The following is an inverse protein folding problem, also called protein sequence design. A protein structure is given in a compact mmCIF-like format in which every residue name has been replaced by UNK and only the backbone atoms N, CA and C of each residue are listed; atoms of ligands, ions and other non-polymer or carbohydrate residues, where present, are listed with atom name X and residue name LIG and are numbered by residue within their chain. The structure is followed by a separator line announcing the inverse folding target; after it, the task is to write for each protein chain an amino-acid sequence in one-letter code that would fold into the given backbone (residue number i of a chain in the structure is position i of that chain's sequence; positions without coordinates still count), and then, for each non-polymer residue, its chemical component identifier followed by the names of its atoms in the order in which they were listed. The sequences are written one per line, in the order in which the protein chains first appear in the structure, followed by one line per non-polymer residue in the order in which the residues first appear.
data_IF_643539682414
#
_entry.id   IF_643539682414
#
_cell.length_a   1.000
_cell.length_b   1.000
_cell.length_c   1.000
_cell.angle_alpha   90.00
_cell.angle_beta   90.00
_cell.angle_gamma   90.00
#
_symmetry.space_group_name_H-M   'P 1'
#
loop_
_entity.id
_entity.type
_entity.pdbx_description
1 polymer ?
#
# COMPACT_ATOMS: atom_id res chain seq x y z
N UNK A 1 -14.99 -27.76 -18.68
CA UNK A 1 -16.30 -27.36 -18.46
C UNK A 1 -16.76 -25.75 -19.47
N UNK A 2 -17.83 -26.45 -19.45
CA UNK A 2 -18.67 -25.15 -20.69
C UNK A 2 -18.08 -24.23 -19.99
N UNK A 3 -17.29 -23.22 -21.18
CA UNK A 3 -16.79 -21.81 -20.82
C UNK A 3 -18.39 -21.25 -20.77
N UNK A 4 -17.95 -19.85 -20.03
CA UNK A 4 -19.37 -18.77 -20.06
C UNK A 4 -20.06 -18.53 -21.49
N UNK A 5 -21.11 -18.23 -22.13
CA UNK A 5 -21.66 -17.83 -22.86
C UNK A 5 -21.53 -16.30 -23.53
N UNK A 6 -21.05 -15.68 -21.92
CA UNK A 6 -20.56 -14.36 -21.78
C UNK A 6 -19.88 -13.93 -21.19
N UNK A 7 -18.54 -14.00 -21.17
CA UNK A 7 -17.48 -13.84 -19.87
C UNK A 7 -17.40 -12.85 -19.64
N UNK A 8 -17.48 -11.78 -19.89
CA UNK A 8 -17.61 -10.25 -18.92
C UNK A 8 -18.54 -10.04 -17.92
N UNK A 9 -19.95 -10.52 -18.36
CA UNK A 9 -20.95 -10.48 -17.46
C UNK A 9 -20.09 -11.86 -16.50
N UNK A 10 -19.94 -12.99 -16.50
CA UNK A 10 -19.27 -14.29 -15.98
C UNK A 10 -18.50 -13.27 -14.72
N UNK A 11 -17.49 -12.61 -15.20
CA UNK A 11 -16.12 -12.23 -14.37
C UNK A 11 -16.97 -11.07 -13.85
N UNK A 12 -17.52 -10.02 -14.35
CA UNK A 12 -18.06 -8.87 -13.51
C UNK A 12 -18.89 -9.59 -12.28
N UNK A 13 -19.78 -10.96 -12.32
CA UNK A 13 -20.52 -11.09 -11.39
C UNK A 13 -19.76 -11.62 -10.38
N UNK A 14 -18.39 -12.74 -10.90
CA UNK A 14 -17.78 -13.42 -10.00
C UNK A 14 -17.14 -11.89 -8.89
N UNK A 15 -16.27 -11.41 -9.42
CA UNK A 15 -15.72 -9.73 -8.87
C UNK A 15 -16.93 -9.33 -7.58
N UNK A 16 -18.10 -8.71 -8.17
CA UNK A 16 -18.61 -8.57 -7.28
C UNK A 16 -19.43 -9.90 -6.14
N UNK A 17 -19.67 -10.97 -6.23
CA UNK A 17 -19.12 -11.92 -5.55
C UNK A 17 -18.10 -11.85 -4.23
N UNK A 18 -17.11 -11.94 -4.79
CA UNK A 18 -15.77 -11.61 -3.85
C UNK A 18 -15.77 -10.82 -3.50
N UNK A 19 -16.49 -9.85 -3.83
CA UNK A 19 -15.87 -8.48 -3.09
C UNK A 19 -17.45 -8.51 -1.60
N UNK A 20 -18.48 -8.73 -2.37
CA UNK A 20 -19.60 -8.85 -1.25
C UNK A 20 -18.97 -10.01 -0.32
N UNK A 21 -18.58 -10.94 -0.42
CA UNK A 21 -18.04 -12.15 0.16
C UNK A 21 -16.77 -11.67 1.33
N UNK A 22 -15.75 -10.88 1.47
CA UNK A 22 -14.92 -10.50 1.50
C UNK A 22 -15.47 -9.09 2.37
N UNK A 23 -16.48 -8.89 2.86
CA UNK A 23 -17.25 -7.97 3.32
C UNK A 23 -17.79 -8.64 4.68
N UNK A 24 -18.01 -9.97 4.41
CA UNK A 24 -18.80 -11.02 5.14
C UNK A 24 -20.25 -10.72 5.46
N UNK A 25 -20.47 -10.48 4.42
CA UNK A 25 -21.74 -10.91 3.83
C UNK A 25 -22.62 -11.95 3.22
N UNK A 26 -23.75 -12.38 3.87
CA UNK A 26 -23.88 -13.51 3.43
C UNK A 26 -24.90 -13.24 2.13
N UNK A 27 -24.53 -14.29 0.93
CA UNK A 27 -25.13 -14.42 -0.13
C UNK A 27 -25.70 -15.49 -0.77
N UNK A 28 -27.14 -15.14 -0.95
CA UNK A 28 -28.15 -16.23 -1.21
C UNK A 28 -28.04 -16.29 -3.26
N UNK A 29 -28.26 -17.57 -3.66
CA UNK A 29 -28.57 -17.79 -4.81
C UNK A 29 -29.29 -16.78 -5.57
N UNK A 30 -30.47 -16.43 -5.03
CA UNK A 30 -31.08 -15.60 -5.99
C UNK A 30 -30.43 -14.37 -5.68
N UNK A 31 -29.81 -14.02 -4.68
CA UNK A 31 -29.39 -12.98 -5.21
C UNK A 31 -27.88 -12.38 -6.40
N UNK A 32 -27.25 -13.62 -6.18
CA UNK A 32 -26.19 -13.51 -7.59
C UNK A 32 -27.12 -13.45 -8.91
N UNK A 33 -28.15 -13.84 -8.97
CA UNK A 33 -28.96 -13.87 -10.28
C UNK A 33 -29.88 -12.78 -10.28
N UNK A 34 -30.37 -12.23 -9.33
CA UNK A 34 -30.23 -10.50 -9.90
C UNK A 34 -29.65 -9.79 -10.09
N UNK A 35 -28.35 -10.00 -9.06
CA UNK A 35 -27.26 -8.98 -9.63
C UNK A 35 -26.69 -9.33 -10.87
N UNK A 36 -26.49 -10.60 -11.60
CA UNK A 36 -26.48 -10.91 -13.03
C UNK A 36 -27.31 -9.91 -13.67
N UNK A 37 -28.49 -10.13 -13.54
CA UNK A 37 -29.59 -9.42 -14.52
C UNK A 37 -29.34 -8.21 -14.59
N UNK A 38 -28.74 -7.44 -13.38
CA UNK A 38 -28.39 -5.83 -13.05
C UNK A 38 -27.22 -5.80 -14.40
N UNK A 39 -26.58 -6.11 -14.12
CA UNK A 39 -24.64 -6.59 -14.28
C UNK A 39 -25.09 -6.57 -15.99
N UNK A 40 -25.97 -7.53 -16.36
CA UNK A 40 -26.46 -7.86 -18.04
C UNK A 40 -26.78 -6.54 -18.38
N UNK A 41 -27.44 -6.01 -17.62
CA UNK A 41 -28.25 -4.73 -18.79
C UNK A 41 -27.50 -3.91 -18.43
N UNK A 42 -26.55 -3.36 -17.43
CA UNK A 42 -25.45 -2.53 -17.40
C UNK A 42 -23.80 -2.75 -18.94
N UNK A 43 -23.81 -4.05 -18.80
CA UNK A 43 -23.12 -4.71 -20.12
C UNK A 43 -23.57 -4.54 -21.53
N UNK A 44 -24.89 -3.96 -21.67
CA UNK A 44 -25.62 -4.15 -23.03
C UNK A 44 -25.58 -5.35 -23.46
N UNK A 45 -25.83 -6.50 -22.62
CA UNK A 45 -26.02 -8.16 -22.80
C UNK A 45 -27.43 -8.45 -23.07
N UNK A 46 -27.09 -9.72 -23.94
CA UNK A 46 -28.37 -10.19 -24.31
C UNK A 46 -29.75 -9.74 -23.79
N UNK A 47 -30.90 -9.27 -23.97
CA UNK A 47 -32.30 -8.50 -23.40
C UNK A 47 -33.04 -10.01 -22.82
N UNK A 48 -32.84 -11.10 -23.63
CA UNK A 48 -33.87 -12.58 -23.29
C UNK A 48 -32.69 -13.58 -22.27
N UNK A 49 -31.51 -12.70 -21.48
CA UNK A 49 -31.09 -13.25 -20.28
C UNK A 49 -31.56 -13.29 -19.08
N UNK A 50 -31.73 -14.73 -18.78
CA UNK A 50 -32.97 -15.20 -17.44
C UNK A 50 -31.99 -15.42 -16.20
N UNK A 51 -30.76 -15.28 -16.32
CA UNK A 51 -30.05 -15.62 -14.82
C UNK A 51 -30.95 -17.07 -14.25
N UNK A 52 -30.91 -17.99 -15.08
CA UNK A 52 -31.79 -19.19 -14.39
C UNK A 52 -30.76 -20.02 -13.38
N UNK A 53 -31.77 -20.80 -12.67
CA UNK A 53 -31.19 -21.97 -11.96
C UNK A 53 -29.66 -22.45 -12.32
N UNK A 54 -30.14 -23.09 -13.59
CA UNK A 54 -29.25 -23.76 -14.58
C UNK A 54 -28.50 -23.09 -14.92
N UNK A 55 -28.52 -21.77 -15.24
CA UNK A 55 -27.00 -20.27 -15.30
C UNK A 55 -26.60 -20.73 -13.65
N UNK A 56 -26.85 -20.38 -12.77
CA UNK A 56 -26.27 -20.40 -11.54
C UNK A 56 -25.48 -21.35 -11.09
N UNK A 57 -25.73 -22.90 -11.70
CA UNK A 57 -25.52 -24.01 -11.23
C UNK A 57 -24.28 -23.89 -11.89
N UNK A 58 -24.02 -23.84 -12.90
CA UNK A 58 -23.17 -23.38 -13.97
C UNK A 58 -22.43 -22.66 -13.82
N UNK A 59 -22.71 -21.41 -13.21
CA UNK A 59 -21.63 -20.53 -12.45
C UNK A 59 -20.89 -20.85 -11.18
N UNK A 60 -22.08 -21.10 -10.25
CA UNK A 60 -21.10 -21.87 -9.26
C UNK A 60 -20.09 -22.74 -9.76
N UNK A 61 -20.47 -23.74 -10.22
CA UNK A 61 -19.09 -24.98 -11.24
C UNK A 61 -18.34 -23.91 -11.45
N UNK A 62 -18.40 -23.33 -12.51
CA UNK A 62 -17.05 -22.26 -13.12
C UNK A 62 -15.98 -21.90 -12.00
N UNK A 63 -16.73 -21.44 -10.87
CA UNK A 63 -15.94 -20.37 -10.11
C UNK A 63 -16.11 -20.87 -8.39
N UNK A 64 -15.98 -22.22 -8.67
CA UNK A 64 -15.57 -23.35 -7.51
C UNK A 64 -16.81 -22.82 -6.09
N UNK A 65 -18.07 -22.35 -6.20
CA UNK A 65 -18.74 -21.81 -5.20
C UNK A 65 -19.81 -22.74 -5.16
N UNK A 66 -20.26 -23.54 -3.18
CA UNK A 66 -20.58 -24.14 -2.79
C UNK A 66 -21.35 -23.63 -1.75
N UNK A 67 -22.31 -23.90 -1.29
CA UNK A 67 -23.27 -23.21 -0.21
C UNK A 67 -23.10 -24.27 1.09
N UNK A 68 -23.33 -23.25 2.03
CA UNK A 68 -23.10 -23.86 2.93
C UNK A 68 -23.74 -22.97 3.90
N UNK A 69 -24.56 -24.32 5.45
CA UNK A 69 -25.42 -23.47 6.06
C UNK A 69 -24.72 -22.41 7.07
N UNK A 70 -26.06 -21.17 7.28
CA UNK A 70 -25.22 -20.29 8.03
C UNK A 70 -25.35 -20.48 9.44
N UNK A 71 -24.83 -21.35 10.34
CA UNK A 71 -25.43 -21.60 11.30
C UNK A 71 -25.07 -20.06 12.73
N UNK A 72 -25.94 -19.83 13.15
CA UNK A 72 -25.94 -18.56 13.94
C UNK A 72 -24.98 -18.03 15.05
N UNK A 73 -24.40 -17.46 14.84
CA UNK A 73 -23.80 -16.47 15.76
C UNK A 73 -21.97 -16.63 15.17
N UNK A 74 -21.54 -16.52 14.29
CA UNK A 74 -20.18 -15.78 14.47
C UNK A 74 -19.80 -14.95 12.49
N UNK A 75 -19.79 -14.11 13.33
CA UNK A 75 -18.65 -13.17 12.48
C UNK A 75 -17.49 -13.32 13.66
N UNK A 76 -17.67 -14.66 14.17
CA UNK A 76 -16.30 -15.00 15.04
C UNK A 76 -15.15 -15.77 14.38
N UNK A 77 -13.93 -15.17 14.16
CA UNK A 77 -12.74 -15.98 13.33
C UNK A 77 -12.62 -17.53 14.33
N UNK A 78 -12.85 -18.43 13.28
CA UNK A 78 -13.25 -19.73 13.43
C UNK A 78 -11.54 -20.12 14.14
N UNK A 79 -11.82 -20.28 15.71
CA UNK A 79 -10.69 -20.55 16.55
C UNK A 79 -10.30 -22.11 16.66
N UNK A 80 -10.96 -22.91 16.42
CA UNK A 80 -11.07 -24.36 15.95
C UNK A 80 -9.72 -24.46 14.82
N UNK A 81 -10.33 -24.16 13.84
CA UNK A 81 -9.50 -24.27 12.14
C UNK A 81 -8.19 -22.98 12.49
N UNK A 82 -8.37 -22.71 13.71
CA UNK A 82 -6.85 -21.42 13.81
C UNK A 82 -6.04 -22.67 14.80
N UNK A 83 -6.30 -23.12 15.73
CA UNK A 83 -5.78 -24.17 16.50
C UNK A 83 -5.35 -25.09 15.64
N UNK A 84 -5.89 -25.84 15.15
CA UNK A 84 -5.69 -26.97 13.73
C UNK A 84 -4.39 -26.61 13.07
N UNK A 85 -4.70 -25.50 12.78
CA UNK A 85 -3.78 -24.81 11.58
C UNK A 85 -2.56 -24.34 12.37
N UNK A 86 -2.46 -24.02 13.61
CA UNK A 86 -1.41 -23.73 14.37
C UNK A 86 -0.22 -25.51 14.45
N UNK A 87 -1.24 -26.20 15.22
CA UNK A 87 -0.59 -27.55 15.27
C UNK A 87 0.43 -28.13 13.65
N UNK A 88 -0.51 -28.26 13.44
CA UNK A 88 -0.39 -28.88 11.69
C UNK A 88 0.96 -28.10 11.14
N UNK A 89 0.52 -26.52 11.28
CA UNK A 89 2.10 -25.93 10.63
C UNK A 89 3.28 -25.78 11.77
N UNK A 90 3.36 -26.11 12.69
CA UNK A 90 4.90 -26.32 13.75
C UNK A 90 4.96 -27.72 13.70
N UNK A 91 4.29 -28.74 13.25
CA UNK A 91 4.86 -30.40 12.84
C UNK A 91 5.12 -30.26 11.30
N UNK A 92 4.17 -29.67 10.48
CA UNK A 92 5.25 -29.20 8.83
C UNK A 92 6.55 -28.63 9.29
N UNK A 93 7.01 -27.66 9.97
CA UNK A 93 8.09 -27.49 10.50
C UNK A 93 9.25 -27.93 11.38
N UNK A 94 8.64 -28.59 11.84
CA UNK A 94 9.78 -29.65 12.62
C UNK A 94 9.79 -30.66 11.77
N UNK A 95 9.06 -31.75 11.15
CA UNK A 95 9.13 -32.76 10.46
C UNK A 95 10.41 -32.42 9.17
N UNK A 96 10.24 -30.98 8.58
CA UNK A 96 11.10 -30.63 7.58
C UNK A 96 12.02 -30.40 7.87
N UNK A 97 12.54 -30.11 9.04
CA UNK A 97 13.88 -29.40 9.81
C UNK A 97 13.46 -27.96 9.53
N UNK A 98 12.63 -27.13 9.12
CA UNK A 98 12.90 -25.67 8.17
C UNK A 98 13.38 -24.87 9.85
N UNK A 99 14.62 -24.41 9.29
CA UNK A 99 15.07 -23.40 10.25
C UNK A 99 14.14 -21.95 10.46
N UNK A 100 13.56 -21.51 11.40
CA UNK A 100 12.78 -20.72 11.65
C UNK A 100 13.49 -18.79 10.99
N UNK A 101 14.48 -19.07 10.10
CA UNK A 101 15.43 -17.76 9.18
C UNK A 101 14.40 -18.43 7.71
N UNK A 102 14.35 -19.58 7.41
CA UNK A 102 14.30 -19.92 6.65
C UNK A 102 12.38 -19.87 5.71
N UNK A 103 11.27 -19.34 7.11
CA UNK A 103 10.52 -19.38 6.92
C UNK A 103 9.63 -18.11 7.02
N UNK A 104 8.71 -18.03 6.20
CA UNK A 104 8.43 -16.42 5.48
C UNK A 104 6.67 -16.05 5.21
N UNK A 105 6.32 -15.31 5.82
CA UNK A 105 5.06 -14.78 5.46
C UNK A 105 5.31 -13.59 4.78
N UNK A 106 4.31 -13.54 3.93
CA UNK A 106 3.49 -12.89 3.17
C UNK A 106 2.66 -12.25 2.70
N UNK A 107 1.95 -10.86 2.59
CA UNK A 107 0.33 -10.19 2.94
C UNK A 107 0.54 -9.39 2.15
N UNK A 108 -0.72 -8.81 1.33
CA UNK A 108 -0.92 -7.75 0.55
C UNK A 108 -1.86 -6.76 1.51
N UNK A 109 -1.62 -5.27 1.08
CA UNK A 109 -1.92 -4.54 1.69
C UNK A 109 -2.68 -3.09 0.85
N UNK A 110 -3.96 -2.33 1.00
CA UNK A 110 -4.01 -1.23 -0.01
C UNK A 110 -3.26 -0.11 0.93
N UNK A 111 -2.94 0.90 0.15
CA UNK A 111 -1.92 2.27 0.41
C UNK A 111 -2.91 2.56 -0.71
N UNK A 112 -3.15 4.43 -0.22
CA UNK A 112 -3.20 5.42 -0.62
C UNK A 112 -2.08 6.30 -0.44
N UNK A 113 -1.25 6.26 -1.49
CA UNK A 113 -0.30 6.33 -1.15
C UNK A 113 -0.11 8.02 -1.38
N UNK A 114 -0.82 9.27 -1.76
CA UNK A 114 -1.06 10.70 -1.79
C UNK A 114 -2.07 11.24 -0.63
N UNK A 115 -2.49 10.28 0.46
CA UNK A 115 -3.61 10.50 0.35
C UNK A 115 -2.99 11.32 2.40
N UNK A 116 -3.74 12.83 2.28
CA UNK A 116 -3.60 13.85 3.73
C UNK A 116 -4.41 14.00 4.65
N UNK A 117 -4.29 14.07 5.43
CA UNK A 117 -5.22 14.61 6.65
C UNK A 117 -6.57 15.44 6.37
N UNK A 118 -7.85 14.92 5.82
CA UNK A 118 -8.84 15.73 5.70
C UNK A 118 -9.52 16.84 6.14
N UNK A 119 -9.41 16.85 7.50
CA UNK A 119 -9.94 18.13 7.97
C UNK A 119 -8.97 19.44 8.34
N UNK A 120 -9.34 20.65 8.22
CA UNK A 120 -8.59 21.86 8.24
C UNK A 120 -9.70 22.86 8.50
N UNK A 121 -9.44 23.95 9.29
CA UNK A 121 -10.14 25.11 9.66
C UNK A 121 -10.69 26.01 8.37
N UNK A 122 -11.77 26.76 8.56
CA UNK A 122 -12.26 27.76 8.10
C UNK A 122 -12.85 28.68 8.78
N UNK A 123 -13.03 29.76 7.99
CA UNK A 123 -13.79 30.63 8.97
C UNK A 123 -14.69 30.53 9.33
N UNK A 124 -15.75 30.53 10.54
CA UNK A 124 -17.25 30.41 10.47
C UNK A 124 -18.49 30.67 9.54
N UNK A 125 -17.96 31.65 8.55
CA UNK A 125 -18.99 32.12 7.74
C UNK A 125 -18.36 31.52 6.24
N UNK A 126 -17.70 30.39 5.98
CA UNK A 126 -17.02 29.90 5.15
C UNK A 126 -18.18 28.34 4.75
N UNK A 127 -18.60 28.14 3.71
CA UNK A 127 -19.63 27.37 3.80
C UNK A 127 -18.98 25.83 3.40
N UNK A 128 -17.60 25.95 2.61
CA UNK A 128 -16.41 25.06 2.42
C UNK A 128 -15.25 25.43 2.45
N UNK A 129 -14.34 24.58 2.73
CA UNK A 129 -13.03 24.77 2.75
C UNK A 129 -12.32 24.50 1.54
N UNK A 130 -11.74 25.80 1.26
CA UNK A 130 -10.37 25.56 0.07
C UNK A 130 -9.51 24.44 0.18
N UNK A 131 -9.77 23.23 0.27
CA UNK A 131 -8.83 22.09 0.28
C UNK A 131 -8.17 21.15 -0.87
N UNK A 132 -7.30 20.57 -0.89
CA UNK A 132 -6.93 19.48 -1.65
C UNK A 132 -8.68 18.48 -1.58
N UNK A 133 -8.50 18.07 -3.60
CA UNK A 133 -9.45 16.92 -3.39
C UNK A 133 -8.71 15.56 -3.18
N UNK A 134 -9.25 15.10 -1.79
CA UNK A 134 -8.71 13.41 -1.12
C UNK A 134 -8.30 12.88 -2.59
N UNK A 135 -7.27 12.34 -2.87
CA UNK A 135 -6.40 11.74 -3.54
C UNK A 135 -7.07 10.32 -3.31
N UNK A 136 -7.77 9.62 -4.17
CA UNK A 136 -8.27 7.90 -3.78
C UNK A 136 -7.47 7.35 -4.62
N UNK A 137 -6.07 7.73 -5.45
CA UNK A 137 -5.12 7.01 -5.80
C UNK A 137 -4.44 5.98 -4.84
N UNK A 138 -4.52 4.97 -5.08
CA UNK A 138 -4.46 3.54 -4.94
C UNK A 138 -3.25 2.69 -5.18
N UNK A 139 -2.20 2.15 -4.45
CA UNK A 139 -1.94 1.19 -4.89
C UNK A 139 -1.46 -0.23 -3.86
N UNK A 140 -1.35 -1.47 -4.22
CA UNK A 140 -1.34 -2.43 -3.26
C UNK A 140 0.47 -2.47 -3.55
N UNK A 141 0.48 -2.96 -2.18
CA UNK A 141 1.92 -3.45 -1.34
C UNK A 141 1.66 -4.43 -0.85
N UNK A 142 2.76 -5.63 -1.24
CA UNK A 142 2.73 -6.88 -0.85
C UNK A 142 4.13 -6.72 -0.07
N UNK A 143 4.23 -7.08 1.63
CA UNK A 143 5.24 -7.30 2.05
C UNK A 143 5.89 -8.25 2.90
N UNK A 144 7.13 -8.54 3.09
CA UNK A 144 7.20 -10.32 2.97
C UNK A 144 8.60 -10.24 4.22
N UNK A 145 8.50 -10.86 5.03
CA UNK A 145 9.61 -11.09 5.96
C UNK A 145 9.52 -12.31 6.74
N UNK A 146 10.38 -12.88 7.41
CA UNK A 146 11.06 -14.16 7.70
C UNK A 146 10.74 -14.14 9.75
N UNK A 147 10.68 -15.61 9.91
CA UNK A 147 9.79 -15.80 11.83
C UNK A 147 10.99 -14.75 12.79
N UNK A 148 12.46 -14.61 12.31
CA UNK A 148 13.15 -14.11 13.25
C UNK A 148 13.38 -12.56 12.90
N UNK A 149 12.78 -11.89 12.11
CA UNK A 149 12.48 -10.60 12.08
C UNK A 149 13.89 -10.43 10.81
N UNK A 150 15.05 -11.09 10.71
CA UNK A 150 16.30 -10.96 10.30
C UNK A 150 16.33 -10.67 9.13
N UNK A 151 15.45 -10.85 8.14
CA UNK A 151 15.19 -10.68 6.47
C UNK A 151 13.81 -10.31 6.38
N UNK A 152 14.23 -9.62 5.34
CA UNK A 152 12.80 -8.92 4.61
C UNK A 152 12.92 -8.79 3.34
N UNK A 153 11.84 -9.12 2.18
CA UNK A 153 11.86 -9.38 0.85
C UNK A 153 11.81 -7.36 0.55
N UNK A 154 12.72 -6.81 -0.76
CA UNK A 154 12.09 -5.82 -1.23
C UNK A 154 10.54 -6.22 -1.23
N UNK A 155 9.85 -5.07 -1.07
CA UNK A 155 8.25 -4.61 -1.22
C UNK A 155 8.25 -5.08 -3.15
N UNK A 156 6.60 -5.69 -2.85
CA UNK A 156 6.36 -5.51 -4.53
C UNK A 156 5.27 -4.78 -4.12
N UNK A 157 5.03 -3.83 -5.71
CA UNK A 157 3.76 -2.59 -5.33
C UNK A 157 3.18 -2.84 -6.68
N UNK A 158 1.99 -2.59 -6.44
CA UNK A 158 1.60 -2.92 -8.25
C UNK A 158 0.31 -1.58 -8.03
N UNK A 159 0.95 -1.11 -8.92
CA UNK A 159 0.01 0.07 -9.59
C UNK A 159 -1.04 0.01 -10.30
N UNK A 160 -1.54 1.08 -11.32
CA UNK A 160 -2.42 0.92 -12.68
C UNK A 160 -1.49 1.40 -13.76
N UNK A 161 -0.74 2.20 -13.55
CA UNK A 161 0.10 2.73 -15.07
C UNK A 161 0.80 1.50 -15.03
N UNK A 162 1.07 1.04 -16.56
CA UNK A 162 1.97 0.25 -17.53
C UNK A 162 3.38 0.87 -17.24
N UNK A 163 3.62 1.92 -17.68
CA UNK A 163 4.56 3.07 -17.46
C UNK A 163 4.39 4.32 -17.11
N UNK A 164 4.24 4.24 -15.83
CA UNK A 164 4.18 5.74 -14.99
C UNK A 164 5.78 6.97 -15.79
N UNK A 165 5.03 7.89 -16.22
CA UNK A 165 6.44 9.33 -17.05
C UNK A 165 7.27 9.28 -15.53
N UNK A 166 6.59 9.09 -14.81
CA UNK A 166 7.63 9.50 -13.91
C UNK A 166 9.05 8.62 -13.29
N UNK A 167 9.06 7.30 -14.01
CA UNK A 167 9.73 6.22 -14.25
C UNK A 167 10.46 6.18 -15.21
N UNK A 168 10.78 7.06 -16.97
CA UNK A 168 10.92 7.49 -17.70
C UNK A 168 12.57 7.84 -17.38
N UNK A 169 13.68 7.10 -18.23
CA UNK A 169 15.03 6.56 -17.67
C UNK A 169 15.62 6.23 -16.28
N UNK A 170 14.10 5.38 -15.66
CA UNK A 170 14.91 4.73 -14.09
C UNK A 170 15.16 3.14 -14.77
N UNK A 171 15.90 2.90 -14.67
CA UNK A 171 16.13 1.21 -14.64
C UNK A 171 15.79 0.11 -13.61
N UNK A 172 16.08 1.43 -12.47
CA UNK A 172 16.11 0.71 -10.76
C UNK A 172 15.25 1.59 -10.09
N UNK A 173 14.08 0.53 -9.46
CA UNK A 173 13.36 1.28 -8.13
C UNK A 173 13.86 0.60 -6.99
N UNK A 174 13.84 0.92 -5.67
CA UNK A 174 13.70 0.13 -4.11
C UNK A 174 13.21 -0.48 -3.87
N UNK A 175 12.08 -1.00 -5.35
CA UNK A 175 10.84 -2.25 -4.84
C UNK A 175 10.70 -2.20 -6.10
N UNK A 176 10.05 -3.85 -6.23
CA UNK A 176 9.83 -4.32 -7.27
C UNK A 176 8.18 -3.62 -8.00
N UNK A 177 8.25 -3.06 -8.68
CA UNK A 177 7.04 -2.60 -9.33
C UNK A 177 6.31 -3.17 -10.59
N UNK A 178 4.90 -3.79 -10.23
CA UNK A 178 4.33 -4.23 -11.43
C UNK A 178 2.96 -3.52 -11.42
N UNK A 179 2.56 -3.90 -12.77
CA UNK A 179 1.05 -2.91 -13.13
C UNK A 179 0.06 -4.07 -13.44
N UNK A 180 -1.27 -3.63 -12.60
CA UNK A 180 -2.54 -4.13 -13.30
C UNK A 180 -3.52 -2.94 -13.28
N UNK A 181 -4.84 -3.35 -13.88
CA UNK A 181 -5.19 -2.27 -14.30
C UNK A 181 -6.29 -2.01 -12.84
N UNK A 182 -6.63 -2.50 -12.17
CA UNK A 182 -6.97 -2.02 -10.70
C UNK A 182 -5.92 -2.34 -9.65
N UNK A 183 -4.99 -1.96 -9.83
CA UNK A 183 -3.86 -2.06 -9.08
C UNK A 183 -4.00 -3.17 -7.78
N UNK A 184 -4.24 -4.48 -8.22
CA UNK A 184 -4.65 -5.74 -7.53
C UNK A 184 -3.70 -6.92 -7.82
N UNK A 185 -3.35 -7.38 -6.47
CA UNK A 185 -2.77 -8.83 -6.97
C UNK A 185 -3.20 -9.71 -7.74
N UNK A 186 -2.66 -10.33 -8.47
CA UNK A 186 -3.38 -11.38 -9.38
C UNK A 186 -2.32 -12.75 -9.46
N UNK A 187 -2.80 -13.69 -9.98
CA UNK A 187 -2.26 -15.12 -9.61
C UNK A 187 -0.39 -14.86 -10.88
N UNK A 188 -0.80 -14.10 -12.26
CA UNK A 188 0.08 -14.20 -13.03
C UNK A 188 1.34 -13.06 -12.07
N UNK A 189 1.02 -11.98 -11.49
CA UNK A 189 1.94 -10.85 -10.65
C UNK A 189 2.62 -12.16 -9.70
N UNK A 190 1.79 -12.98 -9.04
CA UNK A 190 2.08 -13.79 -8.06
C UNK A 190 3.65 -14.66 -8.01
N UNK A 191 2.52 -15.23 -9.69
CA UNK A 191 3.71 -16.28 -9.98
C UNK A 191 4.96 -15.91 -10.53
N UNK A 192 5.20 -14.49 -10.84
CA UNK A 192 5.92 -13.98 -11.58
C UNK A 192 7.09 -13.91 -10.87
N UNK A 193 6.53 -12.69 -9.43
CA UNK A 193 7.25 -12.52 -8.18
C UNK A 193 7.61 -13.71 -7.70
N UNK A 194 6.94 -14.81 -7.13
CA UNK A 194 7.43 -16.25 -6.65
C UNK A 194 9.19 -16.50 -7.44
N UNK A 195 9.09 -16.56 -9.12
CA UNK A 195 9.71 -17.01 -9.53
C UNK A 195 10.79 -16.13 -9.87
N UNK A 196 10.58 -14.96 -9.15
CA UNK A 196 12.03 -14.03 -9.29
C UNK A 196 12.68 -14.53 -8.21
N UNK A 197 12.33 -15.41 -7.46
CA UNK A 197 13.10 -15.69 -6.13
C UNK A 197 13.97 -16.80 -6.69
N UNK A 198 15.15 -16.92 -6.49
CA UNK A 198 16.08 -17.90 -7.01
C UNK A 198 16.47 -19.45 -6.15
N UNK A 199 15.26 -19.24 -5.08
CA UNK A 199 15.04 -20.29 -4.02
C UNK A 199 14.16 -20.89 -4.06
N UNK A 200 13.68 -22.22 -4.12
CA UNK A 200 12.38 -22.99 -4.25
C UNK A 200 11.90 -23.03 -3.03
N UNK A 201 10.88 -22.22 -2.70
CA UNK A 201 9.78 -21.86 -1.38
C UNK A 201 8.84 -22.97 -1.74
N UNK A 202 8.52 -23.76 -0.71
CA UNK A 202 6.92 -24.39 -0.57
C UNK A 202 6.03 -23.15 0.12
N UNK A 203 4.80 -23.15 -1.10
CA UNK A 203 3.51 -22.06 -0.50
C UNK A 203 2.88 -22.95 0.40
N UNK A 204 2.50 -22.20 1.63
CA UNK A 204 1.92 -22.45 2.23
C UNK A 204 0.21 -21.87 2.52
N UNK A 205 -1.00 -22.02 1.61
CA UNK A 205 -1.98 -20.80 1.88
C UNK A 205 -2.50 -20.77 3.40
N UNK A 206 -3.03 -19.82 4.33
CA UNK A 206 -3.79 -19.94 5.06
C UNK A 206 -5.45 -19.96 5.21
N UNK A 207 -6.04 -21.18 5.84
CA UNK A 207 -7.46 -21.14 5.74
C UNK A 207 -8.30 -20.06 5.44
N UNK A 208 -9.39 -20.25 4.76
CA UNK A 208 -10.87 -18.77 4.66
C UNK A 208 -10.46 -18.62 6.34
N UNK A 209 -11.04 -17.33 6.88
CA UNK A 209 -11.55 -16.77 8.13
C UNK A 209 -10.93 -17.07 9.35
N UNK A 210 -9.03 -17.53 8.94
CA UNK A 210 -8.00 -17.07 10.16
C UNK A 210 -7.40 -16.59 9.62
N UNK A 211 -7.10 -15.68 9.08
CA UNK A 211 -5.78 -14.80 8.46
C UNK A 211 -6.16 -13.77 9.57
N UNK A 212 -7.47 -13.07 9.76
CA UNK A 212 -7.59 -12.26 11.00
C UNK A 212 -6.79 -12.03 12.06
N UNK A 213 -6.72 -13.54 12.67
CA UNK A 213 -6.18 -14.26 13.85
C UNK A 213 -4.96 -14.38 13.68
N UNK A 214 -4.68 -14.79 12.98
CA UNK A 214 -3.16 -15.72 12.56
C UNK A 214 -2.06 -14.94 11.69
N UNK A 215 -2.34 -14.26 10.47
CA UNK A 215 -1.59 -13.70 9.49
C UNK A 215 -0.88 -12.93 10.58
N UNK A 216 0.81 -13.37 10.46
CA UNK A 216 1.78 -12.45 10.92
C UNK A 216 1.94 -11.11 10.66
N UNK A 217 1.57 -10.55 8.95
CA UNK A 217 1.90 -9.32 9.03
C UNK A 217 0.53 -8.36 9.14
N UNK A 218 -0.50 -8.98 9.56
CA UNK A 218 -1.39 -8.58 10.09
C UNK A 218 -1.74 -8.28 11.72
N UNK A 219 -0.56 -8.78 12.42
CA UNK A 219 -0.21 -8.46 13.83
C UNK A 219 0.40 -7.83 13.51
N UNK A 220 0.29 -5.90 13.22
CA UNK A 220 1.01 -4.44 13.81
C UNK A 220 1.95 -4.49 12.67
N UNK A 221 2.83 -5.37 11.93
CA UNK A 221 3.56 -5.20 10.76
C UNK A 221 3.14 -4.07 9.92
N UNK A 222 1.92 -4.40 9.11
CA UNK A 222 1.42 -3.56 8.30
C UNK A 222 0.90 -2.14 8.36
N UNK A 223 0.39 -2.10 9.70
CA UNK A 223 0.21 -1.29 10.56
C UNK A 223 1.42 -0.42 10.77
N UNK A 224 2.87 -0.96 11.15
CA UNK A 224 3.86 -0.03 11.60
C UNK A 224 4.64 0.63 10.37
N UNK A 225 4.24 -0.74 9.00
CA UNK A 225 4.74 0.10 7.70
C UNK A 225 4.56 1.50 7.37
N UNK A 226 2.49 1.71 7.48
CA UNK A 226 1.80 2.21 7.11
C UNK A 226 2.36 4.00 7.76
N UNK A 227 2.06 3.58 9.09
CA UNK A 227 2.73 4.58 10.20
C UNK A 227 3.99 5.32 9.81
N UNK A 228 5.06 4.80 9.38
CA UNK A 228 5.89 4.84 9.00
C UNK A 228 5.95 5.41 7.70
N UNK A 229 5.13 4.84 6.33
CA UNK A 229 4.93 5.52 4.76
C UNK A 229 4.55 7.05 5.68
N UNK A 230 3.36 7.20 6.07
CA UNK A 230 2.89 8.62 6.05
C UNK A 230 3.45 9.66 7.36
N UNK A 231 4.46 9.25 8.10
CA UNK A 231 5.18 9.98 8.62
C UNK A 231 6.09 10.54 7.30
N UNK A 232 6.47 9.55 6.60
CA UNK A 232 7.73 10.26 4.97
C UNK A 232 6.80 10.99 4.31
N UNK A 233 5.39 10.68 4.42
CA UNK A 233 4.65 11.95 3.49
C UNK A 233 4.71 13.15 3.77
N UNK A 234 4.67 13.65 5.13
CA UNK A 234 4.17 14.48 6.07
C UNK A 234 5.24 15.22 5.57
N UNK A 235 7.19 14.18 6.01
CA UNK A 235 8.24 14.94 6.14
C UNK A 235 8.56 15.56 4.41
N UNK A 236 8.21 14.59 3.46
CA UNK A 236 8.39 15.17 2.37
C UNK A 236 7.51 16.75 2.00
N UNK A 237 6.35 16.78 2.45
CA UNK A 237 5.28 17.95 2.31
C UNK A 237 5.87 18.96 2.88
N UNK A 238 6.71 19.10 4.12
CA UNK A 238 7.15 20.10 5.02
C UNK A 238 8.02 20.61 4.46
N UNK A 239 9.07 19.34 4.03
CA UNK A 239 10.49 20.09 3.56
C UNK A 239 10.18 20.81 2.19
N UNK A 240 8.76 20.29 1.30
CA UNK A 240 8.87 20.83 0.18
C UNK A 240 8.55 22.63 0.38
N UNK A 241 7.52 23.00 1.85
CA UNK A 241 6.87 23.95 1.98
C UNK A 241 8.37 24.48 2.64
N UNK A 242 8.93 24.36 3.05
CA UNK A 242 10.58 24.97 3.68
C UNK A 242 11.05 25.50 2.38
N UNK A 243 11.21 25.18 1.52
CA UNK A 243 11.93 25.61 -0.35
C UNK A 243 10.76 26.71 -0.50
N UNK A 244 9.70 27.64 0.20
CA UNK A 244 8.68 28.14 -0.29
C UNK A 244 7.50 28.21 -1.69
N UNK A 245 7.74 26.53 -1.56
CA UNK A 245 6.36 26.58 -2.76
C UNK A 245 5.18 26.12 -2.26
N UNK A 246 4.03 26.62 -2.41
CA UNK A 246 2.99 27.24 -1.60
C UNK A 246 2.52 24.68 -1.39
N UNK A 247 1.96 24.61 -0.32
CA UNK A 247 1.24 23.19 0.08
C UNK A 247 1.03 22.42 -1.10
N UNK A 248 0.07 23.23 -2.01
CA UNK A 248 -0.44 22.77 -2.92
C UNK A 248 0.15 22.13 -4.19
N UNK A 249 1.34 23.10 -4.19
CA UNK A 249 2.40 22.51 -5.77
C UNK A 249 3.02 21.56 -4.90
N UNK A 250 3.60 21.42 -3.43
CA UNK A 250 4.41 20.63 -3.41
C UNK A 250 3.71 18.85 -3.48
N UNK A 251 2.02 18.95 -2.74
CA UNK A 251 1.28 18.00 -3.29
C UNK A 251 1.21 17.55 -4.34
N UNK A 252 1.22 18.25 -5.25
CA UNK A 252 0.52 18.20 -6.74
C UNK A 252 2.12 17.84 -7.21
N UNK A 253 3.58 17.87 -7.12
CA UNK A 253 4.52 17.17 -7.72
C UNK A 253 5.31 16.04 -7.20
N UNK A 254 4.46 15.89 -6.08
CA UNK A 254 4.69 14.14 -5.36
C UNK A 254 3.80 13.56 -6.56
N UNK A 255 4.91 12.33 -7.25
CA UNK A 255 4.64 11.23 -7.92
C UNK A 255 4.83 9.99 -7.30
N UNK A 256 4.83 9.13 -8.40
CA UNK A 256 4.71 7.57 -7.75
C UNK A 256 6.20 6.78 -7.20
N UNK A 257 7.12 7.93 -8.12
CA UNK A 257 8.33 7.59 -7.81
C UNK A 257 8.72 7.48 -6.29
N UNK A 258 7.97 8.63 -6.08
CA UNK A 258 8.38 9.26 -4.62
C UNK A 258 7.46 8.23 -3.34
N UNK A 259 6.50 7.88 -4.03
CA UNK A 259 5.48 7.05 -3.22
C UNK A 259 7.14 5.42 -2.78
N UNK A 260 7.26 4.89 -4.12
CA UNK A 260 8.04 3.85 -4.37
C UNK A 260 9.40 3.90 -3.15
N UNK A 261 10.23 5.53 -2.90
CA UNK A 261 11.03 5.62 -2.16
C UNK A 261 10.46 5.80 -0.73
N UNK A 262 9.46 6.52 -0.48
CA UNK A 262 8.64 6.41 0.71
C UNK A 262 8.27 5.14 1.86
N UNK A 263 7.68 3.88 0.77
CA UNK A 263 7.39 2.75 0.81
C UNK A 263 8.58 1.83 1.26
N UNK A 264 9.86 2.44 0.39
CA UNK A 264 10.82 1.46 0.61
C UNK A 264 11.46 1.80 2.01
N UNK A 265 11.80 3.26 2.31
CA UNK A 265 12.38 3.36 3.68
C UNK A 265 11.60 2.78 4.93
N UNK A 266 9.84 3.16 4.81
CA UNK A 266 9.01 2.65 5.92
C UNK A 266 9.23 1.47 6.14
N UNK A 267 9.50 0.33 4.80
CA UNK A 267 9.97 -0.74 5.31
C UNK A 267 11.00 -1.17 5.94
N UNK A 268 12.05 -0.46 5.46
CA UNK A 268 13.25 -0.75 6.31
C UNK A 268 13.27 -0.18 7.67
N UNK A 269 12.77 1.02 8.02
CA UNK A 269 12.53 1.25 9.09
C UNK A 269 11.14 0.25 10.17
N UNK A 270 10.83 -0.45 9.89
CA UNK A 270 9.98 -1.61 10.61
C UNK A 270 10.78 -2.56 11.60
N UNK A 271 10.59 -2.17 13.15
CA UNK A 271 11.48 -3.19 13.35
C UNK A 271 11.65 -4.31 13.49
N UNK A 272 13.15 -5.24 13.42
CA UNK A 272 12.85 -6.17 13.65
C UNK A 272 12.13 -7.20 14.57
N UNK A 273 11.96 -6.65 15.77
CA UNK A 273 10.86 -7.27 17.36
C UNK A 273 10.07 -7.39 16.86
N UNK A 274 9.46 -6.38 15.68
CA UNK A 274 7.93 -6.48 15.40
C UNK A 274 7.78 -7.26 14.49
N UNK A 275 8.82 -7.66 13.67
CA UNK A 275 8.53 -8.67 12.60
C UNK A 275 8.57 -10.06 13.52
N UNK A 276 9.13 -10.18 14.59
CA UNK A 276 9.76 -11.62 15.04
C UNK A 276 8.36 -11.38 15.91
N UNK A 277 7.64 -10.23 16.78
CA UNK A 277 6.68 -10.65 17.58
C UNK A 277 5.09 -11.03 17.02
N UNK A 278 5.11 -10.25 15.91
CA UNK A 278 4.28 -11.10 15.20
C UNK A 278 3.65 -12.47 14.60
N UNK A 279 4.73 -13.55 14.75
CA UNK A 279 4.61 -14.24 14.64
C UNK A 279 4.12 -15.36 15.99
N UNK A 280 4.42 -14.97 16.85
CA UNK A 280 4.06 -15.50 18.32
C UNK A 280 2.17 -16.00 18.45
N UNK A 281 1.51 -15.48 17.84
CA UNK A 281 0.23 -16.04 17.36
C UNK A 281 0.46 -17.35 16.87
N UNK A 282 0.96 -17.73 15.56
CA UNK A 282 0.68 -18.57 14.97
C UNK A 282 1.94 -19.84 15.34
N UNK A 283 3.03 -18.92 15.75
CA UNK A 283 4.26 -19.76 16.46
C UNK A 283 4.73 -19.43 17.84
N UNK A 284 3.86 -20.10 19.21
CA UNK A 284 4.45 -19.68 20.42
C UNK A 284 5.88 -19.64 20.66
N UNK A 285 6.54 -18.82 21.01
CA UNK A 285 7.70 -19.07 21.62
C UNK A 285 8.23 -19.41 22.87
N UNK A 286 8.55 -20.53 23.62
CA UNK A 286 8.27 -20.37 25.05
C UNK A 286 9.76 -19.47 25.45
N UNK A 287 10.30 -18.25 24.70
CA UNK A 287 10.94 -17.58 25.61
C UNK A 287 9.96 -16.37 25.24
N UNK A 288 9.38 -15.99 25.68
CA UNK A 288 8.77 -14.26 26.13
C UNK A 288 9.31 -13.04 25.58
N UNK A 289 9.95 -13.54 24.06
CA UNK A 289 10.24 -12.36 23.75
C UNK A 289 9.32 -11.12 24.06
N UNK A 290 9.71 -10.07 25.38
CA UNK A 290 9.01 -9.09 25.78
C UNK A 290 8.50 -8.44 24.57
N UNK A 291 6.92 -8.13 24.47
CA UNK A 291 6.72 -7.07 23.33
C UNK A 291 7.05 -5.56 22.76
N UNK A 292 8.40 -5.66 21.88
CA UNK A 292 8.69 -4.45 22.02
C UNK A 292 8.16 -3.10 22.28
N UNK A 293 8.74 -2.23 23.49
CA UNK A 293 8.44 -1.24 23.31
C UNK A 293 8.40 -0.36 22.36
N UNK A 294 7.73 -0.83 21.07
CA UNK A 294 7.15 0.76 20.22
C UNK A 294 6.67 1.93 21.20
N UNK A 295 6.87 2.36 20.99
CA UNK A 295 6.39 4.28 21.68
C UNK A 295 4.78 3.83 21.35
N UNK A 296 4.52 4.07 22.87
CA UNK A 296 3.07 3.99 22.48
C UNK A 296 2.13 4.68 21.78
N UNK A 297 1.28 4.27 21.20
CA UNK A 297 0.24 4.68 19.85
C UNK A 297 0.03 6.22 20.16
N UNK A 298 0.10 6.48 21.63
CA UNK A 298 0.01 8.29 21.82
C UNK A 298 1.13 8.74 21.14
N UNK A 299 2.21 7.98 21.91
CA UNK A 299 3.83 8.88 21.60
C UNK A 299 3.84 9.35 20.03
N UNK A 300 3.56 8.02 19.29
CA UNK A 300 3.54 8.22 18.17
C UNK A 300 2.97 9.18 17.12
N UNK A 301 1.59 9.05 17.80
CA UNK A 301 0.46 10.29 17.34
C UNK A 301 1.15 11.85 17.99
N UNK A 302 1.44 11.85 18.78
CA UNK A 302 2.13 12.85 18.82
C UNK A 302 3.44 13.87 18.18
N UNK A 303 4.16 12.99 17.95
CA UNK A 303 5.57 13.52 17.35
C UNK A 303 4.69 13.49 15.58
N UNK A 304 3.74 13.09 15.49
CA UNK A 304 3.21 13.22 14.16
C UNK A 304 2.19 14.48 14.45
N UNK A 305 1.57 14.95 15.43
CA UNK A 305 1.10 16.13 15.78
C UNK A 305 1.89 17.33 15.95
N UNK A 306 3.07 17.05 16.37
CA UNK A 306 4.42 17.70 16.52
C UNK A 306 4.31 18.71 14.68
N UNK A 307 4.43 17.34 14.06
CA UNK A 307 5.18 17.92 13.08
C UNK A 307 4.08 18.42 11.65
N UNK A 308 2.80 18.46 12.14
CA UNK A 308 1.77 18.47 11.10
C UNK A 308 1.29 20.11 11.67
N UNK A 309 1.53 20.10 13.11
CA UNK A 309 1.45 21.53 13.32
C UNK A 309 2.42 22.92 12.50
N UNK A 310 3.55 22.11 12.32
CA UNK A 310 4.30 23.13 11.62
C UNK A 310 3.89 23.22 9.91
N UNK A 311 2.82 22.46 9.64
CA UNK A 311 2.74 22.19 8.05
C UNK A 311 1.27 23.69 8.52
N UNK A 312 1.32 25.09 7.34
CA UNK A 312 0.54 25.65 7.24
C UNK A 312 -1.14 25.04 6.77
N UNK A 313 -2.12 25.53 6.95
CA UNK A 313 -3.31 24.72 6.70
C UNK A 313 -3.66 23.83 7.66
N UNK A 314 -2.55 23.02 8.33
CA UNK A 314 -3.11 21.95 9.04
C UNK A 314 -2.78 22.38 11.18
N UNK A 315 -2.68 23.44 11.22
CA UNK A 315 -2.36 23.87 12.66
C UNK A 315 -3.61 23.01 13.78
N UNK A 316 -4.71 23.31 13.22
CA UNK A 316 -5.72 22.63 13.91
C UNK A 316 -6.05 21.21 14.17
N UNK A 317 -5.08 20.90 12.91
CA UNK A 317 -5.40 19.09 13.19
C UNK A 317 -5.24 19.22 14.52
N UNK A 318 -6.35 18.06 14.92
CA UNK A 318 -6.22 17.69 16.70
C UNK A 318 -5.77 15.97 16.26
N UNK A 319 -5.38 15.68 17.67
CA UNK A 319 -5.03 14.04 17.63
C UNK A 319 -5.51 12.70 17.29
N UNK A 320 -6.88 12.91 17.43
CA UNK A 320 -8.01 12.19 16.78
C UNK A 320 -8.27 12.29 15.30
N UNK A 321 -7.73 13.38 14.72
CA UNK A 321 -7.91 13.84 12.99
C UNK A 321 -6.41 13.04 12.60
N UNK A 322 -5.75 12.78 12.98
CA UNK A 322 -4.25 12.28 12.97
C UNK A 322 -4.28 10.82 13.51
N UNK A 323 -5.24 10.30 14.10
CA UNK A 323 -5.82 8.95 14.21
C UNK A 323 -6.27 8.18 13.11
N UNK A 324 -7.92 9.49 13.01
CA UNK A 324 -8.47 8.56 11.82
C UNK A 324 -7.65 8.38 10.10
N UNK A 325 -6.74 9.11 10.06
CA UNK A 325 -5.72 9.18 9.02
C UNK A 325 -5.05 7.74 8.86
N UNK A 326 -3.99 7.72 9.92
CA UNK A 326 -3.29 6.47 10.23
C UNK A 326 -4.51 5.81 9.70
N UNK A 327 -5.57 5.78 10.28
CA UNK A 327 -6.63 4.50 10.66
C UNK A 327 -7.31 4.54 9.01
N UNK A 328 -6.77 5.43 8.01
CA UNK A 328 -8.14 5.69 6.83
C UNK A 328 -7.99 4.77 6.19
N UNK A 329 -6.43 3.47 5.89
CA UNK A 329 -6.53 1.97 4.94
C UNK A 329 -6.57 0.66 5.68
N UNK A 330 -7.16 1.28 7.00
CA UNK A 330 -7.65 -0.30 8.31
C UNK A 330 -8.68 -0.78 7.16
N UNK A 331 -9.53 -0.40 6.94
CA UNK A 331 -10.67 -1.13 6.57
C UNK A 331 -10.39 -1.33 4.90
N UNK A 332 -9.31 -1.41 4.39
CA UNK A 332 -9.14 -1.11 2.79
C UNK A 332 -8.36 -3.17 3.06
N UNK A 333 -8.63 -4.05 3.06
CA UNK A 333 -7.85 -5.43 2.77
C UNK A 333 -7.79 -4.83 1.32
N UNK A 334 -6.43 -5.16 0.70
CA UNK A 334 -5.81 -5.54 -0.56
C UNK A 334 -7.21 -5.27 -1.67
N UNK A 335 -8.28 -4.93 -1.43
CA UNK A 335 -9.37 -5.31 -2.60
C UNK A 335 -10.19 -4.29 -2.47
N UNK A 336 -10.40 -3.37 -3.44
CA UNK A 336 -11.54 -1.60 -3.39
C UNK A 336 -12.63 -2.39 -3.46
N UNK A 337 -13.53 -1.96 -2.35
CA UNK A 337 -14.87 -2.22 -3.01
C UNK A 337 -15.33 -1.42 -4.41
N UNK A 338 -15.76 -1.77 -5.32
CA UNK A 338 -15.67 -1.31 -6.61
C UNK A 338 -17.08 -0.85 -6.63
N UNK A 339 -17.94 -0.02 -6.99
CA UNK A 339 -19.12 0.10 -7.18
C UNK A 339 -19.73 -0.68 -8.65
N UNK A 340 -20.78 -0.83 -8.64
CA UNK A 340 -21.17 -2.13 -9.79
C UNK A 340 -20.81 -1.01 -11.10
N UNK A 341 -21.07 -0.08 -11.14
CA UNK A 341 -19.96 0.51 -12.78
C UNK A 341 -18.80 0.70 -12.78
N UNK A 342 -17.66 0.24 -11.43
CA UNK A 342 -16.48 0.96 -11.95
C UNK A 342 -16.23 -1.32 -12.30
N UNK A 343 -16.82 -2.24 -11.57
CA UNK A 343 -17.00 -3.33 -11.85
C UNK A 343 -17.16 -3.38 -13.42
N UNK A 344 -18.16 -2.90 -13.74
CA UNK A 344 -18.46 -3.31 -15.64
C UNK A 344 -17.37 -2.62 -16.51
N UNK A 345 -17.15 -0.12 -15.78
CA UNK A 345 -16.16 0.05 -16.31
C UNK A 345 -14.59 -1.14 -16.72
N UNK A 346 -14.34 -1.34 -15.78
CA UNK A 346 -13.11 -2.74 -15.36
C UNK A 346 -13.23 -4.01 -16.17
N UNK A 347 -14.18 -4.11 -16.75
CA UNK A 347 -14.25 -5.52 -17.64
C UNK A 347 -14.20 -4.75 -19.19
N UNK A 348 -15.05 -3.92 -19.40
CA UNK A 348 -15.48 -2.73 -21.06
C UNK A 348 -13.97 -2.53 -21.57
N UNK A 349 -13.09 -1.79 -20.39
CA UNK A 349 -12.60 -0.80 -20.88
C UNK A 349 -10.79 -1.82 -21.48
N UNK A 350 -10.48 -2.41 -22.34
CA UNK A 350 -9.42 -2.98 -22.50
C UNK A 350 -8.95 -2.16 -23.82
N UNK A 351 -8.97 -1.00 -23.74
CA UNK A 351 -8.32 0.17 -24.96
C UNK A 351 -7.94 1.52 -24.26
N UNK A 352 -6.49 1.57 -24.57
CA UNK A 352 -5.81 3.00 -24.44
C UNK A 352 -6.19 4.47 -24.15
N UNK A 353 -5.20 5.03 -23.67
CA UNK A 353 -4.26 5.99 -24.05
C UNK A 353 -3.78 6.74 -22.85
N UNK A 354 -1.94 7.50 -23.73
CA UNK A 354 -1.22 8.58 -22.75
C UNK A 354 -1.56 9.48 -23.50
N UNK A 355 -1.30 10.76 -22.64
CA UNK A 355 -0.32 11.94 -23.32
C UNK A 355 0.18 12.22 -22.19
N UNK A 356 1.33 12.47 -22.73
CA UNK A 356 2.85 13.68 -21.76
C UNK A 356 2.97 15.09 -22.22
N UNK A 357 3.34 15.94 -21.27
CA UNK A 357 3.85 17.26 -21.78
C UNK A 357 5.23 17.26 -20.62
N UNK A 358 6.34 18.46 -21.81
CA UNK A 358 7.39 18.82 -20.83
C UNK A 358 8.01 20.43 -20.65
N UNK A 359 8.36 20.68 -19.41
CA UNK A 359 9.52 20.76 -19.88
C UNK A 359 10.12 22.11 -18.88
N UNK A 360 11.23 23.11 -18.71
CA UNK A 360 12.69 22.60 -18.82
C UNK A 360 13.51 23.50 -17.49
N UNK A 361 14.85 23.26 -17.62
CA UNK A 361 16.23 24.01 -17.01
C UNK A 361 16.43 25.15 -16.90
N UNK A 362 17.45 25.87 -15.80
CA UNK A 362 18.60 26.06 -16.36
C UNK A 362 19.29 26.96 -15.50
N UNK A 363 20.93 27.04 -15.27
CA UNK A 363 21.45 26.27 -14.26
C UNK A 363 22.77 28.26 -13.97
N UNK A 364 23.26 28.32 -13.07
CA UNK A 364 24.92 28.74 -13.16
C UNK A 364 25.66 29.10 -11.87
N UNK A 365 26.63 28.48 -11.78
CA UNK A 365 27.75 28.71 -10.51
C UNK A 365 28.26 29.65 -9.48
N UNK A 366 29.16 29.05 -8.69
CA UNK A 366 30.52 29.30 -8.57
C UNK A 366 30.87 29.14 -6.91
N UNK A 367 31.79 28.59 -6.43
CA UNK A 367 32.99 27.88 -5.86
C UNK A 367 33.07 28.44 -4.22
N UNK A 368 32.87 28.19 -2.99
CA UNK A 368 33.29 27.82 -2.10
C UNK A 368 33.08 26.52 -1.97
N UNK A 369 33.51 26.23 -1.05
CA UNK A 369 33.32 24.78 -0.83
C UNK A 369 31.81 24.23 -0.35
N UNK A 370 31.42 23.20 -0.63
CA UNK A 370 29.78 22.77 -1.56
C UNK A 370 29.02 23.57 -0.99
N UNK A 371 28.19 24.50 -1.08
CA UNK A 371 27.02 25.17 0.04
C UNK A 371 25.69 24.02 -0.08
N UNK A 372 24.86 23.78 1.10
CA UNK A 372 23.79 22.79 1.23
C UNK A 372 23.41 22.70 0.20
N UNK A 373 22.80 23.93 -0.81
CA UNK A 373 22.20 23.91 -1.67
C UNK A 373 22.82 23.35 -2.85
N UNK A 374 24.49 23.48 -3.51
CA UNK A 374 25.47 22.76 -4.49
C UNK A 374 25.05 21.40 -3.49
N UNK A 375 25.82 20.58 -2.30
CA UNK A 375 25.48 19.56 -1.81
C UNK A 375 24.35 18.86 -2.19
N UNK A 376 22.94 19.52 -1.61
CA UNK A 376 21.59 19.03 -2.73
C UNK A 376 21.60 18.49 -4.00
N UNK A 377 22.33 19.14 -4.72
CA UNK A 377 21.68 19.17 -6.25
C UNK A 377 23.01 18.05 -6.99
N UNK A 378 24.21 18.44 -6.21
CA UNK A 378 24.68 17.35 -6.63
C UNK A 378 24.77 15.69 -6.14
N UNK A 379 23.96 15.38 -4.97
CA UNK A 379 23.22 14.61 -4.31
C UNK A 379 21.49 13.99 -5.61
N UNK A 380 21.18 15.21 -5.88
CA UNK A 380 19.80 14.73 -6.81
C UNK A 380 20.19 14.14 -8.13
N UNK A 381 21.32 15.09 -8.72
CA UNK A 381 21.95 14.34 -9.97
C UNK A 381 22.62 12.86 -9.39
N UNK A 382 23.70 12.63 -8.74
CA UNK A 382 23.88 11.36 -8.24
C UNK A 382 22.72 10.05 -8.00
N UNK A 383 22.33 10.60 -7.67
CA UNK A 383 20.69 9.99 -7.67
C UNK A 383 19.82 9.52 -8.89
N UNK A 384 19.70 10.25 -9.57
CA UNK A 384 19.49 10.19 -10.92
C UNK A 384 20.10 9.48 -11.56
N UNK A 385 21.32 9.28 -11.81
CA UNK A 385 22.39 8.21 -12.22
C UNK A 385 22.68 6.93 -11.93
N UNK A 386 22.55 6.93 -10.40
CA UNK A 386 21.87 5.93 -9.69
C UNK A 386 20.96 4.95 -10.19
N UNK A 387 20.34 5.71 -10.45
CA UNK A 387 18.81 5.03 -10.68
C UNK A 387 18.76 4.44 -12.14
N UNK A 388 20.00 4.68 -12.93
CA UNK A 388 20.30 4.37 -14.39
C UNK A 388 20.51 3.30 -14.29
N UNK A 389 21.66 2.93 -13.39
CA UNK A 389 22.57 1.61 -13.12
C UNK A 389 21.63 0.35 -13.23
N UNK A 390 22.18 -0.20 -13.61
CA UNK A 390 21.65 -1.67 -13.65
C UNK A 390 22.15 -2.53 -12.30
N UNK A 391 23.35 -2.33 -12.24
CA UNK A 391 24.13 -3.14 -10.72
C UNK A 391 23.72 -2.07 -9.46
N UNK A 392 23.21 -1.08 -9.74
CA UNK A 392 22.55 -0.25 -8.40
C UNK A 392 21.74 -1.55 -7.23
N UNK A 393 22.00 -1.54 -6.17
CA UNK A 393 21.16 -2.08 -5.11
C UNK A 393 20.39 -1.14 -4.50
N UNK A 394 19.11 -1.55 -3.79
CA UNK A 394 18.27 -0.65 -3.22
C UNK A 394 18.51 -0.13 -1.99
N UNK A 395 19.98 -0.37 -1.34
CA UNK A 395 19.95 0.14 -0.17
C UNK A 395 20.64 1.20 -0.70
N UNK A 396 21.54 1.24 -1.56
CA UNK A 396 22.93 2.21 -2.41
C UNK A 396 21.40 3.27 -2.49
N UNK A 397 20.18 3.17 -2.95
CA UNK A 397 19.67 4.14 -3.74
C UNK A 397 18.79 4.83 -2.32
N UNK A 398 18.50 3.77 -1.15
CA UNK A 398 17.73 4.75 0.03
C UNK A 398 18.71 5.17 0.74
N UNK A 399 20.54 5.22 0.50
CA UNK A 399 21.20 6.05 1.39
C UNK A 399 21.80 7.23 0.79
N UNK A 400 21.61 7.01 -0.29
CA UNK A 400 22.18 7.92 -1.37
C UNK A 400 21.10 9.30 -0.95
N UNK A 401 19.40 8.80 -1.34
CA UNK A 401 18.54 9.86 -1.07
C UNK A 401 18.30 9.83 0.48
N UNK A 402 18.59 9.63 1.38
CA UNK A 402 18.89 10.14 2.92
C UNK A 402 19.96 11.06 2.95
N UNK A 403 20.95 10.74 2.16
CA UNK A 403 21.70 12.25 2.29
C UNK A 403 21.38 13.35 1.86
N UNK A 404 21.02 12.95 0.34
CA UNK A 404 20.49 14.45 -0.07
C UNK A 404 19.23 14.85 0.95
N UNK A 405 18.32 14.30 0.84
CA UNK A 405 17.18 14.76 2.38
C UNK A 405 18.10 15.37 3.30
N UNK A 406 18.94 14.87 4.00
CA UNK A 406 20.00 15.68 4.61
C UNK A 406 20.50 16.87 4.46
N UNK A 407 20.83 17.23 3.19
CA UNK A 407 21.69 18.32 2.44
C UNK A 407 20.11 19.25 2.42
N UNK A 408 18.55 19.26 2.05
CA UNK A 408 18.16 19.75 1.86
C UNK A 408 17.81 20.18 3.33
N UNK A 409 17.67 19.64 4.57
CA UNK A 409 17.55 19.85 5.73
C UNK A 409 18.49 21.19 5.99
N UNK A 410 19.84 21.14 6.00
CA UNK A 410 20.90 21.87 5.83
C UNK A 410 20.31 23.03 4.95
N UNK A 411 20.21 23.13 4.01
CA UNK A 411 20.01 24.41 3.25
C UNK A 411 19.06 25.21 3.91
N UNK A 412 17.85 24.70 3.99
CA UNK A 412 16.78 25.35 5.20
C UNK A 412 17.00 25.93 6.47
N UNK A 413 18.16 25.29 7.24
CA UNK A 413 18.65 25.67 8.06
C UNK A 413 18.96 27.33 7.48
N UNK A 414 19.99 27.11 7.06
CA UNK A 414 20.89 28.34 6.39
C UNK A 414 20.17 29.43 5.73
N UNK A 415 18.84 29.00 5.21
CA UNK A 415 18.20 30.21 4.79
C UNK A 415 17.46 31.24 6.26
N UNK A 416 16.56 30.40 6.97
CA UNK A 416 16.11 30.61 8.28
C UNK A 416 17.77 31.72 8.39
N UNK A 417 18.41 31.53 9.28
CA UNK A 417 19.01 32.25 9.77
C UNK A 417 19.61 33.22 9.10
N UNK A 418 20.00 33.29 7.67
CA UNK A 418 19.87 34.60 6.88
C UNK A 418 18.49 35.90 6.82
N UNK A 419 17.49 35.39 7.26
CA UNK A 419 16.28 36.09 7.15
C UNK A 419 16.19 36.54 8.36
N UNK A 420 17.15 36.20 9.34
CA UNK A 420 16.30 37.02 10.77
C UNK A 420 18.15 37.86 11.06
N UNK A 421 19.22 37.55 10.65
CA UNK A 421 20.28 38.69 10.21
C UNK A 421 19.89 39.72 9.39
N UNK A 422 19.51 39.52 8.03
CA UNK A 422 19.00 40.93 7.60
C UNK A 422 17.60 41.27 7.63
N UNK A 423 16.94 41.28 8.88
CA UNK A 423 16.19 41.86 10.03
C UNK A 423 16.61 42.86 10.70
N UNK A 424 17.93 42.62 11.13
CA UNK A 424 18.95 43.37 11.70
C UNK A 424 19.99 44.41 11.51
N UNK A 425 19.81 44.53 10.12
CA UNK A 425 20.70 45.45 9.09
C UNK A 425 20.05 46.60 8.47
#
# INVERSE_FOLDING_TARGET
MRMAENQDLDIAVYMWFMQVRSQGQPISGPLICKKALEMNKKLGGNADFKATTGWLKCFKSRHGIRELDIHGEKLSADTESAECLKESFKNMIDKEDYQKTNVYNADETGLYWKKMPTKTLVSKNEMSAPGFKASKSRITVMVCGNVTGSHRLPLLIIGKSKNPWCFKGIKKLPVTYKNQKNAWMDTTIFIEWYNTRKRKFKVVYLPPNVTSILQPMDQGVIESFKRYYRKALLRMVIIGEECEKPIQQVYAEINLKDAMYMAAEAWATVKQTTLATAWNKLLPSDESIAAPEEPPNSQFVSQLFDLIKECPGFEECDKENIQDWLKCDVNNPGSQILSDDEIIASVIDNQDSCNDEEEPNNADHAEKGPSSEEAFHCLETALKWLEQQEECDAIQLLSLRRVRDFAAKKRLSAVKQKTILDFFS
#
